data_IF_490059624107
#
_entry.id   IF_490059624107
#
_cell.length_a   1.000
_cell.length_b   1.000
_cell.length_c   1.000
_cell.angle_alpha   90.00
_cell.angle_beta   90.00
_cell.angle_gamma   90.00
#
_symmetry.space_group_name_H-M   'P 1'
#
loop_
_entity.id
_entity.type
_entity.pdbx_description
1 polymer ?
#
# COMPACT_ATOMS: atom_id res chain seq x y z
N UNK A 1 -19.20 -12.83 6.02
CA UNK A 1 -18.00 -13.14 6.51
C UNK A 1 -17.16 -11.88 7.10
N UNK A 2 -17.62 -11.00 8.40
CA UNK A 2 -16.81 -9.74 8.81
C UNK A 2 -15.29 -9.88 8.83
N UNK A 3 -14.71 -9.07 8.18
CA UNK A 3 -13.49 -8.63 8.84
C UNK A 3 -13.23 -7.43 8.71
N UNK A 4 -13.74 -6.88 9.77
CA UNK A 4 -13.21 -5.43 10.18
C UNK A 4 -12.34 -5.16 11.09
N UNK A 5 -10.99 -5.70 9.69
CA UNK A 5 -9.80 -5.11 10.76
C UNK A 5 -9.30 -3.88 10.66
N UNK A 6 -9.58 -3.61 11.69
CA UNK A 6 -8.25 -3.29 12.75
C UNK A 6 -8.18 -1.25 12.23
N UNK A 7 -8.94 -0.69 13.32
CA UNK A 7 -9.11 1.21 13.22
C UNK A 7 -7.64 2.32 13.41
N UNK A 8 -6.59 1.28 13.55
CA UNK A 8 -5.39 1.68 14.48
C UNK A 8 -3.79 0.97 13.46
N UNK A 9 -3.77 0.33 12.64
CA UNK A 9 -2.88 -0.01 12.03
C UNK A 9 -1.95 1.30 11.24
N UNK A 10 -1.77 1.92 11.87
CA UNK A 10 -0.97 3.93 10.93
C UNK A 10 -0.18 3.26 10.14
N UNK A 11 0.19 1.77 10.10
CA UNK A 11 1.03 1.62 8.55
C UNK A 11 1.39 -0.25 8.21
N UNK A 12 0.96 0.26 7.02
CA UNK A 12 0.54 -1.71 6.32
C UNK A 12 1.90 -1.53 5.93
N UNK A 13 1.59 -2.94 5.93
CA UNK A 13 3.08 -3.65 5.17
C UNK A 13 2.60 -4.05 3.23
N UNK A 14 3.58 -3.99 2.97
CA UNK A 14 3.51 -4.39 1.55
C UNK A 14 2.90 -5.95 1.33
N UNK A 15 2.70 -6.41 1.97
CA UNK A 15 1.68 -8.23 2.08
C UNK A 15 0.66 -7.74 2.51
N UNK A 16 0.13 -7.00 3.70
CA UNK A 16 -1.33 -6.28 3.91
C UNK A 16 -1.90 -5.50 2.52
N UNK A 17 -1.28 -4.68 1.65
CA UNK A 17 -1.71 -3.82 0.82
C UNK A 17 -1.88 -4.98 -0.81
N UNK A 18 -0.65 -5.55 -0.85
CA UNK A 18 -1.03 -6.53 -2.15
C UNK A 18 -2.32 -7.55 -1.37
N UNK A 19 -2.63 -7.83 0.05
CA UNK A 19 -3.69 -8.57 0.01
C UNK A 19 -5.07 -7.78 -0.17
N UNK A 20 -5.27 -6.66 0.40
CA UNK A 20 -5.99 -5.44 0.08
C UNK A 20 -6.29 -5.56 -1.66
N UNK A 21 -5.95 -5.22 -2.19
CA UNK A 21 -5.70 -4.98 -3.99
C UNK A 21 -5.56 -5.96 -4.67
N UNK A 22 -5.66 -7.42 -4.00
CA UNK A 22 -5.62 -8.55 -4.86
C UNK A 22 -4.49 -8.55 -5.85
N UNK A 23 -3.49 -7.84 -5.51
CA UNK A 23 -2.43 -8.01 -6.61
C UNK A 23 -1.13 -8.93 -5.81
N UNK A 24 -0.17 -9.18 -6.70
CA UNK A 24 0.92 -10.21 -6.68
C UNK A 24 2.37 -8.63 -6.47
N UNK A 25 2.66 -9.40 -5.22
CA UNK A 25 3.93 -8.61 -4.82
C UNK A 25 5.33 -7.73 -5.70
N UNK A 26 5.40 -8.80 -6.74
CA UNK A 26 6.17 -8.13 -7.92
C UNK A 26 5.27 -7.00 -8.99
N UNK A 27 3.71 -7.04 -9.02
CA UNK A 27 3.24 -6.36 -9.72
C UNK A 27 3.37 -4.42 -8.29
N UNK A 28 3.30 -4.60 -7.23
CA UNK A 28 3.44 -3.45 -6.14
C UNK A 28 4.99 -2.97 -6.45
N UNK A 29 6.07 -4.33 -6.67
CA UNK A 29 7.17 -3.89 -7.30
C UNK A 29 7.49 -3.43 -7.93
N UNK A 30 6.76 -3.28 -9.48
CA UNK A 30 7.08 -2.70 -10.68
C UNK A 30 6.25 -1.90 -10.48
N UNK A 31 4.65 -1.23 -9.78
CA UNK A 31 4.54 0.34 -10.02
C UNK A 31 5.43 1.39 -8.70
N UNK A 32 6.24 0.04 -8.01
CA UNK A 32 7.27 1.33 -7.37
C UNK A 32 7.95 1.90 -8.09
N UNK A 33 9.15 0.74 -8.76
CA UNK A 33 10.03 0.74 -9.32
C UNK A 33 9.59 2.26 -10.81
N UNK A 34 8.37 2.24 -11.43
CA UNK A 34 7.61 2.93 -12.30
C UNK A 34 7.38 4.53 -11.62
N UNK A 35 7.76 4.54 -10.26
CA UNK A 35 7.14 5.81 -9.71
C UNK A 35 5.87 5.88 -9.56
N UNK A 36 4.79 4.72 -9.82
CA UNK A 36 3.11 5.01 -9.56
C UNK A 36 2.50 4.43 -8.38
N UNK A 37 3.40 3.77 -7.54
CA UNK A 37 3.27 3.47 -6.54
C UNK A 37 3.08 4.28 -4.95
N UNK A 38 2.70 4.33 -3.62
CA UNK A 38 2.37 4.68 -2.85
C UNK A 38 3.46 5.07 -1.69
N UNK A 39 3.89 6.03 -1.31
CA UNK A 39 4.91 6.27 -0.41
C UNK A 39 4.89 5.02 0.64
N UNK A 40 6.41 4.58 0.22
CA UNK A 40 7.08 3.51 1.22
C UNK A 40 8.05 4.36 2.55
N UNK A 41 7.96 3.72 3.48
CA UNK A 41 9.12 4.22 4.29
C UNK A 41 9.76 2.69 4.24
N UNK A 42 11.00 2.55 4.35
CA UNK A 42 12.07 1.70 4.38
C UNK A 42 12.46 1.90 6.07
N UNK A 43 12.46 0.61 6.65
CA UNK A 43 12.85 0.59 7.96
C UNK A 43 14.27 -0.04 8.06
N UNK A 44 14.72 0.28 8.85
CA UNK A 44 16.31 -0.07 9.00
C UNK A 44 16.77 -1.84 8.88
N UNK A 45 15.89 -2.26 9.48
CA UNK A 45 15.61 -3.99 8.55
C UNK A 45 15.74 -4.27 7.29
N UNK A 46 15.48 -3.34 6.33
CA UNK A 46 14.89 -3.65 5.36
C UNK A 46 13.35 -3.96 5.04
N UNK A 47 12.63 -3.93 5.71
CA UNK A 47 11.01 -4.28 5.43
C UNK A 47 10.66 -2.69 5.03
N UNK A 48 9.64 -2.73 3.89
CA UNK A 48 8.84 -1.45 4.13
C UNK A 48 6.99 -1.45 4.40
N UNK A 49 7.01 -0.14 5.19
CA UNK A 49 6.11 0.20 5.57
C UNK A 49 5.25 1.08 5.01
N UNK A 50 4.29 1.34 4.82
CA UNK A 50 3.40 2.66 4.00
C UNK A 50 2.41 2.66 5.15
N UNK A 51 1.99 4.10 5.22
CA UNK A 51 1.04 4.60 5.96
C UNK A 51 -0.07 4.84 5.07
N UNK A 52 -1.28 4.30 6.14
CA UNK A 52 -2.75 4.24 5.77
C UNK A 52 -3.27 5.46 4.94
N UNK A 53 -2.87 6.62 5.47
CA UNK A 53 -3.32 7.85 5.11
C UNK A 53 -2.23 8.11 3.71
N UNK A 54 -1.12 7.46 2.97
CA UNK A 54 -0.27 7.92 2.16
C UNK A 54 -1.00 7.02 1.16
N UNK A 55 -1.30 5.25 1.66
CA UNK A 55 -1.87 4.51 0.73
C UNK A 55 -3.39 5.10 0.05
N UNK A 56 -4.26 5.82 0.86
CA UNK A 56 -5.62 6.30 0.76
C UNK A 56 -5.40 7.43 -0.28
N UNK A 57 -4.25 8.23 0.37
CA UNK A 57 -4.12 9.74 -0.69
C UNK A 57 -3.74 8.63 -2.02
N UNK A 58 -2.77 8.01 -2.03
CA UNK A 58 -2.57 7.05 -3.60
C UNK A 58 -3.67 6.71 -4.68
N UNK A 59 -4.63 6.29 -3.69
CA UNK A 59 -5.76 5.46 -4.66
C UNK A 59 -6.93 6.44 -4.91
N UNK A 60 -7.35 7.23 -4.10
CA UNK A 60 -7.74 8.83 -4.30
C UNK A 60 -6.87 9.51 -6.05
N UNK A 61 -5.61 9.65 -5.80
CA UNK A 61 -4.83 10.25 -7.24
C UNK A 61 -5.33 8.64 -8.39
N UNK A 62 -5.22 7.70 -7.96
CA UNK A 62 -5.62 6.66 -8.86
C UNK A 62 -7.03 6.59 -9.57
N UNK A 63 -8.22 6.93 -8.39
CA UNK A 63 -9.40 7.39 -8.59
C UNK A 63 -9.99 8.01 -9.64
N UNK A 64 -9.02 8.90 -10.01
CA UNK A 64 -9.21 9.94 -11.23
C UNK A 64 -8.41 10.00 -12.13
N UNK A 65 -9.08 9.44 -13.59
CA UNK A 65 -9.94 10.54 -14.36
C UNK A 65 -10.65 10.21 -15.36
N UNK A 66 -11.98 10.01 -15.58
CA UNK A 66 -12.14 9.88 -17.06
C UNK A 66 -11.46 10.38 -18.26
#
# INVERSE_FOLDING_TARGET
>A
MAVTAARTAQKLTVDEICAELQIARSTFYDWRQKGRGPRCIRLPNGALRIRRSDFENWLTDCEDRP
#
